data_IF_475634312301
#
_entry.id   IF_475634312301
#
_cell.length_a   1.000
_cell.length_b   1.000
_cell.length_c   1.000
_cell.angle_alpha   90.00
_cell.angle_beta   90.00
_cell.angle_gamma   90.00
#
_symmetry.space_group_name_H-M   'P 1'
#
loop_
_entity.id
_entity.type
_entity.pdbx_description
1 polymer ?
#
# COMPACT_ATOMS: atom_id res chain seq x y z
N UNK A 1 -15.75 7.11 -24.34
CA UNK A 1 -14.71 7.08 -23.28
C UNK A 1 -15.12 6.71 -21.66
N UNK A 2 -15.02 5.48 -21.25
CA UNK A 2 -15.52 5.59 -19.95
C UNK A 2 -14.51 6.10 -19.34
N UNK A 3 -14.75 6.54 -17.91
CA UNK A 3 -13.50 6.86 -17.44
C UNK A 3 -13.47 5.77 -16.80
N UNK A 4 -12.29 4.93 -16.73
CA UNK A 4 -11.77 3.61 -15.66
C UNK A 4 -12.07 3.72 -14.25
N UNK A 5 -13.25 3.35 -13.92
CA UNK A 5 -13.74 3.12 -12.40
C UNK A 5 -12.61 2.85 -11.76
N UNK A 6 -11.93 3.72 -11.27
CA UNK A 6 -10.69 3.66 -10.33
C UNK A 6 -10.91 3.62 -8.88
N UNK A 7 -10.63 2.49 -8.15
CA UNK A 7 -11.03 2.71 -6.74
C UNK A 7 -9.60 2.88 -5.92
N UNK A 8 -9.66 3.84 -5.04
CA UNK A 8 -8.49 3.90 -3.90
C UNK A 8 -8.94 3.63 -2.67
N UNK A 9 -8.25 2.41 -2.20
CA UNK A 9 -8.19 2.44 -1.00
C UNK A 9 -7.14 2.93 0.36
N UNK A 10 -7.66 3.52 1.30
CA UNK A 10 -6.71 3.86 2.07
C UNK A 10 -6.77 3.33 3.92
N UNK A 11 -5.79 2.59 3.74
CA UNK A 11 -6.01 1.66 5.29
C UNK A 11 -5.15 2.47 6.65
N UNK A 12 -5.42 2.92 7.43
CA UNK A 12 -4.78 3.80 8.65
C UNK A 12 -4.98 2.49 9.87
N UNK A 13 -3.69 2.19 9.87
CA UNK A 13 -3.44 0.77 10.29
C UNK A 13 -3.72 1.40 12.25
N UNK A 14 -4.09 0.90 13.34
CA UNK A 14 -3.92 1.09 14.63
C UNK A 14 -3.36 -0.19 15.35
N UNK A 15 -3.12 0.17 16.97
CA UNK A 15 -2.30 -0.80 17.58
C UNK A 15 -1.22 -0.95 16.95
N UNK A 16 -0.38 -2.40 16.99
CA UNK A 16 0.52 -2.24 16.93
C UNK A 16 1.31 -1.87 15.58
N UNK A 17 0.65 -1.42 14.54
CA UNK A 17 1.03 -0.71 13.44
C UNK A 17 0.80 0.62 12.86
N UNK A 18 0.38 1.19 14.51
CA UNK A 18 0.17 2.45 14.14
C UNK A 18 0.77 3.61 13.91
N UNK A 19 0.78 4.42 13.29
CA UNK A 19 1.34 5.43 12.07
C UNK A 19 1.75 4.88 10.75
N UNK A 20 1.33 3.57 10.15
CA UNK A 20 1.39 2.92 8.83
C UNK A 20 0.16 3.22 8.40
N UNK A 21 0.10 3.86 7.17
CA UNK A 21 -1.00 4.21 6.34
C UNK A 21 -0.67 3.24 5.14
N UNK A 22 -1.24 2.60 4.31
CA UNK A 22 -1.22 1.90 2.92
C UNK A 22 -2.42 3.00 1.66
N UNK A 23 -2.16 2.60 0.79
CA UNK A 23 -2.60 3.07 -0.40
C UNK A 23 -2.97 1.86 -1.09
N UNK A 24 -3.65 1.10 -1.78
CA UNK A 24 -4.01 0.19 -2.97
C UNK A 24 -4.93 1.33 -4.00
N UNK A 25 -4.40 0.66 -5.02
CA UNK A 25 -5.16 1.26 -6.31
C UNK A 25 -5.81 -0.11 -6.98
N UNK A 26 -6.80 -0.27 -6.90
CA UNK A 26 -7.89 -1.51 -8.34
C UNK A 26 -8.10 -1.06 -9.24
N UNK A 27 -7.79 -0.97 -10.77
CA UNK A 27 -8.21 -1.26 -12.09
C UNK A 27 -8.56 -2.36 -12.73
N UNK A 28 -9.73 -2.35 -13.25
CA UNK A 28 -10.49 -3.28 -14.01
C UNK A 28 -9.30 -4.26 -15.08
N UNK A 29 -8.29 -3.44 -15.10
CA UNK A 29 -6.94 -3.94 -15.94
C UNK A 29 -6.22 -3.88 -15.63
N UNK A 30 -4.94 -4.64 -16.21
CA UNK A 30 -3.62 -4.79 -16.16
C UNK A 30 -2.92 -3.38 -16.69
N UNK A 31 -3.23 -3.33 -18.03
CA UNK A 31 -3.40 -2.11 -19.20
C UNK A 31 -3.31 -0.55 -18.21
N UNK A 32 -4.48 -0.74 -17.51
CA UNK A 32 -4.67 0.18 -16.90
C UNK A 32 -4.06 0.66 -15.48
N UNK A 33 -3.64 -0.41 -14.83
CA UNK A 33 -2.43 -0.15 -13.79
C UNK A 33 -0.99 0.60 -13.57
N UNK A 34 -0.63 -0.21 -14.99
CA UNK A 34 0.49 0.59 -15.85
C UNK A 34 0.36 1.78 -16.08
N UNK A 35 -0.94 2.65 -15.94
CA UNK A 35 -1.14 4.06 -16.44
C UNK A 35 -1.64 4.94 -14.76
N UNK A 36 -1.18 4.06 -13.66
CA UNK A 36 -1.58 5.11 -12.84
C UNK A 36 -0.25 5.89 -11.89
N UNK A 37 -0.97 6.97 -11.75
CA UNK A 37 0.44 7.66 -11.25
C UNK A 37 0.06 7.95 -9.70
N UNK A 38 1.29 7.23 -8.83
CA UNK A 38 0.81 7.15 -7.32
C UNK A 38 0.26 8.51 -7.03
N UNK A 39 -0.77 9.27 -5.87
CA UNK A 39 -0.81 10.46 -5.26
C UNK A 39 0.45 10.88 -4.86
N UNK A 40 0.10 11.95 -4.82
CA UNK A 40 1.92 12.78 -5.04
C UNK A 40 2.21 12.68 -3.08
N UNK A 41 1.47 12.56 -2.08
CA UNK A 41 1.33 11.94 -0.64
C UNK A 41 2.19 10.53 -0.48
N UNK A 42 1.75 10.07 -1.47
CA UNK A 42 2.35 8.05 -1.65
C UNK A 42 3.49 8.37 -1.39
N UNK A 43 4.64 7.90 -0.55
CA UNK A 43 6.05 7.54 0.11
C UNK A 43 6.77 6.57 -1.18
N UNK A 44 6.18 5.37 -0.61
CA UNK A 44 7.00 4.35 -1.39
C UNK A 44 6.18 3.29 -1.91
N UNK A 45 6.25 3.33 -3.03
CA UNK A 45 5.90 1.61 -3.66
C UNK A 45 5.96 0.34 -3.63
N UNK A 46 5.17 -0.07 -2.40
CA UNK A 46 5.13 -1.59 -1.86
C UNK A 46 5.00 -2.33 -2.77
N UNK A 47 4.06 -2.06 -3.84
CA UNK A 47 3.70 -3.43 -4.82
C UNK A 47 3.92 -4.54 -4.82
N UNK A 48 5.12 -4.92 -4.65
CA UNK A 48 6.11 -6.37 -5.07
C UNK A 48 6.88 -6.90 -3.95
N UNK A 49 6.39 -5.87 -2.69
CA UNK A 49 6.57 -6.15 -1.29
C UNK A 49 6.34 -7.09 -0.35
N UNK A 50 6.37 -8.16 -0.10
CA UNK A 50 5.79 -9.62 0.73
C UNK A 50 5.70 -9.35 2.18
N UNK A 51 6.54 -7.98 2.36
CA UNK A 51 6.28 -6.91 3.92
C UNK A 51 5.07 -6.91 3.70
N UNK A 52 4.32 -6.12 2.79
CA UNK A 52 3.01 -5.17 3.21
C UNK A 52 2.01 -5.75 2.31
N UNK A 53 2.18 -7.51 2.52
CA UNK A 53 0.69 -8.03 2.12
C UNK A 53 0.21 -8.52 3.69
N UNK A 54 -1.58 -7.96 3.54
CA UNK A 54 -2.21 -8.01 4.72
C UNK A 54 -1.75 -8.87 5.35
N UNK A 55 -1.74 -10.58 5.46
CA UNK A 55 -1.44 -11.53 5.72
C UNK A 55 -0.18 -11.18 6.86
N UNK A 56 0.84 -10.78 5.99
CA UNK A 56 2.12 -10.77 7.03
C UNK A 56 1.89 -9.54 7.88
N UNK A 57 1.38 -8.62 7.48
CA UNK A 57 1.13 -7.36 8.18
C UNK A 57 0.45 -7.94 10.02
N UNK A 58 -0.51 -8.60 9.55
CA UNK A 58 -1.70 -9.02 10.62
C UNK A 58 -0.45 -9.53 11.63
N UNK A 59 0.44 -10.41 11.61
CA UNK A 59 1.31 -10.94 12.53
C UNK A 59 2.77 -9.84 12.89
N UNK A 60 3.12 -9.00 12.23
CA UNK A 60 3.83 -8.05 11.96
C UNK A 60 4.48 -7.34 13.38
N UNK A 61 5.15 -7.58 14.15
CA UNK A 61 5.29 -6.62 15.57
C UNK A 61 5.79 -5.00 15.13
N UNK A 62 5.41 -4.12 15.81
CA UNK A 62 6.15 -2.69 15.53
C UNK A 62 8.01 -2.42 15.39
N UNK A 63 8.79 -3.03 16.08
CA UNK A 63 9.80 -3.61 15.92
C UNK A 63 10.40 -3.72 14.63
N UNK A 64 9.11 -4.98 14.15
CA UNK A 64 9.84 -5.34 12.83
C UNK A 64 9.24 -4.43 11.45
N UNK A 65 8.26 -3.99 11.58
CA UNK A 65 7.95 -2.41 10.56
C UNK A 65 9.00 -1.60 10.78
N UNK A 66 9.29 -1.01 11.95
CA UNK A 66 10.25 -0.37 11.72
C UNK A 66 11.40 -0.40 11.25
N UNK A 67 12.27 -1.52 11.51
CA UNK A 67 13.09 -1.96 10.97
C UNK A 67 13.21 -2.25 9.24
N UNK A 68 11.87 -2.46 8.82
CA UNK A 68 11.40 -3.20 7.62
C UNK A 68 11.72 -1.48 6.22
N UNK A 69 11.25 -0.21 7.33
CA UNK A 69 11.15 1.19 7.04
C UNK A 69 11.95 1.74 6.85
N UNK A 70 13.09 1.25 8.07
CA UNK A 70 14.53 1.77 7.71
C UNK A 70 15.17 1.75 6.44
N UNK A 71 15.14 0.63 5.90
CA UNK A 71 15.96 0.29 4.85
C UNK A 71 14.78 0.21 3.42
N UNK A 72 13.52 1.04 3.75
CA UNK A 72 12.81 1.44 2.15
C UNK A 72 13.72 2.44 1.27
#
# INVERSE_FOLDING_TARGET
MTLAERTVFVDVFEGALTGLVLCEVTTATEAEIESVVPPPWAALEVTADPFFNGAKLAFTTPEQLRVRLAHS
#
